data_IF_703524569962
#
_entry.id   IF_703524569962
#
_cell.length_a   1.000
_cell.length_b   1.000
_cell.length_c   1.000
_cell.angle_alpha   90.00
_cell.angle_beta   90.00
_cell.angle_gamma   90.00
#
_symmetry.space_group_name_H-M   'P 1'
#
loop_
_entity.id
_entity.type
_entity.pdbx_description
1 polymer ?
#
# COMPACT_ATOMS: atom_id res chain seq x y z
N UNK A 1 20.84 -8.92 -8.82
CA UNK A 1 20.49 -9.65 -10.18
C UNK A 1 19.22 -9.67 -10.41
N UNK A 2 19.26 -9.43 -11.93
CA UNK A 2 17.38 -9.42 -12.09
C UNK A 2 16.63 -10.59 -11.58
N UNK A 3 15.50 -10.33 -10.81
CA UNK A 3 14.66 -11.24 -10.66
C UNK A 3 14.40 -12.05 -11.63
N UNK A 4 14.17 -13.56 -11.85
CA UNK A 4 13.65 -14.70 -12.78
C UNK A 4 12.05 -14.60 -12.70
N UNK A 5 11.68 -14.50 -11.35
CA UNK A 5 9.78 -14.51 -10.95
C UNK A 5 9.05 -13.36 -11.34
N UNK A 6 8.08 -13.52 -12.23
CA UNK A 6 7.48 -12.06 -12.70
C UNK A 6 5.86 -12.54 -11.97
N UNK A 7 5.29 -11.05 -11.09
CA UNK A 7 4.15 -11.53 -10.61
C UNK A 7 2.90 -10.80 -11.48
N UNK A 8 3.48 -10.02 -12.60
CA UNK A 8 2.58 -9.33 -13.89
C UNK A 8 1.90 -10.66 -14.26
N UNK A 9 1.05 -10.78 -15.06
CA UNK A 9 0.14 -11.18 -16.22
C UNK A 9 -1.31 -10.05 -16.24
N UNK A 10 -1.67 -11.14 -17.62
CA UNK A 10 -3.11 -10.12 -18.02
C UNK A 10 -3.98 -9.26 -16.86
N UNK A 11 -4.13 -10.07 -15.66
CA UNK A 11 -4.56 -9.55 -14.59
C UNK A 11 -4.02 -8.78 -13.73
N UNK A 12 -3.07 -9.15 -13.12
CA UNK A 12 -2.07 -8.84 -12.16
C UNK A 12 -1.05 -7.28 -12.95
N UNK A 13 -1.33 -6.19 -12.64
CA UNK A 13 -1.05 -4.93 -13.58
C UNK A 13 0.64 -4.35 -12.42
N UNK A 14 1.28 -4.14 -13.31
CA UNK A 14 2.69 -3.04 -12.72
C UNK A 14 1.69 -1.63 -12.53
N UNK A 15 1.07 -1.23 -13.54
CA UNK A 15 0.15 -0.16 -13.91
C UNK A 15 -1.36 -0.50 -13.21
N UNK A 16 -1.71 0.40 -11.83
CA UNK A 16 -3.18 0.20 -11.02
C UNK A 16 -4.22 0.65 -12.05
N UNK A 17 -5.30 -0.23 -11.95
CA UNK A 17 -6.56 0.55 -13.08
C UNK A 17 -6.91 1.79 -12.95
N UNK A 18 -7.03 2.68 -13.67
CA UNK A 18 -7.25 3.81 -14.00
C UNK A 18 -8.81 4.03 -12.73
N UNK A 19 -9.96 3.26 -13.19
CA UNK A 19 -10.63 3.09 -12.07
C UNK A 19 -10.59 3.06 -10.60
N UNK A 20 -9.16 2.87 -9.95
CA UNK A 20 -8.72 3.06 -8.58
C UNK A 20 -8.60 4.57 -8.04
N UNK A 21 -9.16 4.77 -6.90
CA UNK A 21 -9.20 5.94 -6.07
C UNK A 21 -7.25 6.69 -5.91
N UNK A 22 -7.57 7.84 -6.11
CA UNK A 22 -5.62 7.81 -5.25
C UNK A 22 -5.26 6.80 -4.17
N UNK A 23 -6.21 6.94 -3.06
CA UNK A 23 -5.56 6.42 -1.93
C UNK A 23 -5.23 4.67 -2.03
N UNK A 24 -5.94 3.90 -3.42
CA UNK A 24 -5.83 2.73 -3.68
C UNK A 24 -4.68 2.74 -4.59
N UNK A 25 -4.39 3.57 -5.57
CA UNK A 25 -3.48 3.76 -5.76
C UNK A 25 -1.83 3.82 -5.23
N UNK A 26 -1.87 4.72 -4.38
CA UNK A 26 -0.60 4.52 -3.46
C UNK A 26 -0.47 3.69 -2.41
N UNK A 27 -1.61 3.00 -1.83
CA UNK A 27 -1.33 1.35 -1.44
C UNK A 27 -1.24 0.46 -1.76
N UNK A 28 -1.38 0.77 -2.89
CA UNK A 28 -1.29 -0.94 -4.17
C UNK A 28 0.44 -0.64 -4.69
N UNK A 29 0.88 0.63 -4.91
CA UNK A 29 2.35 1.06 -5.53
C UNK A 29 3.28 1.19 -4.58
N UNK A 30 2.80 1.28 -3.13
CA UNK A 30 3.50 2.18 -1.82
C UNK A 30 4.64 0.85 -1.57
N UNK A 31 6.24 0.86 -1.98
CA UNK A 31 6.77 0.18 -1.92
C UNK A 31 7.09 -0.36 -0.09
N UNK A 32 7.98 -1.13 -0.23
CA UNK A 32 8.69 -1.24 1.46
C UNK A 32 7.58 -2.05 2.15
N UNK A 33 7.45 -2.49 3.47
CA UNK A 33 6.97 -2.97 4.26
C UNK A 33 5.37 -2.82 4.24
N UNK A 34 4.29 -3.31 4.30
CA UNK A 34 3.28 -3.34 4.12
C UNK A 34 2.87 -2.98 5.93
N UNK A 35 3.53 -4.00 6.67
CA UNK A 35 3.45 -4.12 8.39
C UNK A 35 3.93 -2.43 8.29
N UNK A 36 5.02 -2.05 7.94
CA UNK A 36 5.50 -0.64 8.68
C UNK A 36 4.71 0.58 8.19
N UNK A 37 3.76 0.39 6.83
CA UNK A 37 2.90 1.55 7.07
C UNK A 37 1.68 1.26 7.92
N UNK A 38 1.16 0.35 8.11
CA UNK A 38 0.17 0.06 8.83
C UNK A 38 0.52 0.66 10.35
N UNK A 39 1.87 0.13 10.88
CA UNK A 39 2.09 0.53 12.15
C UNK A 39 2.08 2.49 12.16
N UNK A 40 2.60 2.76 11.29
CA UNK A 40 1.91 4.66 11.34
C UNK A 40 0.45 5.18 11.73
N UNK A 41 -0.64 3.28 11.18
CA UNK A 41 -1.95 4.31 11.41
C UNK A 41 -2.54 3.18 12.82
N UNK A 42 -1.93 2.58 13.24
CA UNK A 42 -1.50 2.60 14.98
C UNK A 42 -1.46 1.17 15.49
N UNK A 43 -1.98 0.19 16.30
CA UNK A 43 -1.07 -1.00 16.77
C UNK A 43 -1.42 -2.02 16.04
N UNK A 44 -0.45 -2.69 15.59
CA UNK A 44 -0.48 -3.80 14.40
C UNK A 44 -0.56 -4.97 14.93
N UNK A 45 -1.32 -5.66 14.84
CA UNK A 45 -1.37 -7.11 15.34
C UNK A 45 -1.64 -8.57 13.87
N UNK A 46 -0.70 -9.16 14.09
CA UNK A 46 -0.49 -9.96 12.83
C UNK A 46 -1.63 -11.63 13.56
N UNK A 47 -2.70 -11.71 13.15
CA UNK A 47 -3.47 -13.10 13.33
C UNK A 47 -2.98 -13.99 12.18
N UNK A 48 -2.94 -15.32 12.26
CA UNK A 48 -2.02 -16.14 11.57
C UNK A 48 -3.27 -17.19 11.06
N UNK A 49 -4.64 -16.96 9.70
CA UNK A 49 -5.76 -17.35 10.59
C UNK A 49 -5.09 -19.10 9.33
N UNK A 50 -4.18 -19.49 8.63
CA UNK A 50 -3.78 -20.52 8.47
C UNK A 50 -2.34 -21.15 7.78
N UNK A 51 -1.90 -22.08 8.23
CA UNK A 51 -0.50 -22.16 7.46
C UNK A 51 -0.75 -23.99 7.42
N UNK A 52 0.05 -24.57 5.73
CA UNK A 52 -0.26 -25.79 5.30
C UNK A 52 0.85 -25.87 4.50
N UNK A 53 0.81 -27.46 4.05
CA UNK A 53 1.26 -27.65 2.57
C UNK A 53 0.11 -28.18 1.65
N UNK A 54 -0.14 -27.08 0.72
CA UNK A 54 -1.26 -27.25 -0.06
C UNK A 54 -0.73 -26.69 -1.71
N UNK A 55 -2.04 -26.96 -2.31
CA UNK A 55 -1.88 -26.26 -4.26
C UNK A 55 -1.97 -25.17 -3.89
N UNK A 56 -0.93 -24.22 -4.41
CA UNK A 56 -1.23 -22.70 -4.80
C UNK A 56 -2.63 -22.36 -6.20
N UNK A 57 -2.77 -21.29 -5.65
CA UNK A 57 -3.92 -21.25 -6.80
C UNK A 57 -3.57 -20.74 -7.74
N UNK A 58 -4.10 -21.13 -9.34
CA UNK A 58 -3.84 -21.58 -10.53
C UNK A 58 -3.10 -19.97 -10.81
N UNK A 59 -3.57 -18.74 -10.95
CA UNK A 59 -2.21 -17.58 -11.02
C UNK A 59 -1.22 -17.54 -9.92
N UNK A 60 -1.21 -18.18 -8.90
CA UNK A 60 -0.04 -18.48 -7.89
C UNK A 60 1.13 -19.31 -8.83
N UNK A 61 0.85 -20.45 -9.47
CA UNK A 61 1.44 -21.04 -9.99
C UNK A 61 2.29 -20.94 -11.01
N UNK A 62 1.97 -19.86 -11.84
CA UNK A 62 2.83 -19.00 -12.69
C UNK A 62 3.98 -18.00 -12.42
N UNK A 63 3.52 -17.61 -11.41
CA UNK A 63 4.35 -16.59 -10.78
C UNK A 63 5.35 -17.35 -9.89
N UNK A 64 5.11 -18.70 -9.23
CA UNK A 64 6.12 -19.41 -8.63
C UNK A 64 7.16 -20.57 -9.67
N UNK A 65 6.51 -20.22 -10.90
CA UNK A 65 7.39 -21.26 -11.84
C UNK A 65 7.23 -22.95 -11.38
N UNK A 66 5.98 -22.71 -10.80
CA UNK A 66 5.26 -24.41 -10.39
C UNK A 66 4.92 -25.22 -11.56
N UNK A 67 5.10 -26.48 -11.12
CA UNK A 67 4.70 -27.48 -12.46
C UNK A 67 3.16 -27.52 -11.48
N UNK A 68 2.57 -28.17 -12.67
CA UNK A 68 1.11 -28.72 -12.57
C UNK A 68 0.95 -29.49 -11.15
N UNK A 69 0.50 -29.63 -9.93
CA UNK A 69 -0.18 -30.44 -8.57
C UNK A 69 1.22 -30.29 -8.59
N UNK A 70 2.51 -29.55 -8.10
CA UNK A 70 3.61 -29.21 -7.02
C UNK A 70 2.45 -28.14 -6.08
N UNK A 71 3.42 -28.85 -4.56
CA UNK A 71 2.97 -28.35 -3.15
C UNK A 71 3.67 -27.17 -3.29
N UNK A 72 3.25 -26.51 -2.48
CA UNK A 72 3.68 -25.25 -1.95
C UNK A 72 3.66 -25.33 -0.63
N UNK A 73 4.46 -24.18 0.70
CA UNK A 73 4.13 -24.15 1.48
C UNK A 73 2.98 -23.06 1.77
N UNK A 74 1.92 -22.64 2.02
CA UNK A 74 1.16 -21.68 2.01
C UNK A 74 1.05 -20.65 3.54
N UNK A 75 0.56 -20.15 3.83
CA UNK A 75 0.36 -19.01 5.28
C UNK A 75 -0.28 -17.96 4.50
N UNK A 76 -1.70 -18.19 5.31
CA UNK A 76 -2.73 -16.85 5.42
C UNK A 76 -2.45 -16.02 6.51
N UNK A 77 -2.72 -14.96 6.30
CA UNK A 77 -2.56 -14.04 7.55
C UNK A 77 -3.99 -12.62 7.69
N UNK A 78 -4.12 -12.48 8.74
CA UNK A 78 -4.64 -10.95 8.64
C UNK A 78 -3.82 -9.89 9.50
N UNK A 79 -3.72 -8.62 9.21
CA UNK A 79 -3.37 -7.52 9.55
C UNK A 79 -4.27 -6.99 10.06
N UNK A 80 -4.53 -6.87 11.42
CA UNK A 80 -5.34 -5.97 12.17
C UNK A 80 -4.50 -4.22 12.71
N UNK A 81 -4.95 -3.53 12.92
CA UNK A 81 -4.48 -2.37 13.30
C UNK A 81 -5.99 -2.00 14.34
N UNK A 82 -5.08 -1.59 15.39
CA UNK A 82 -6.07 -1.76 16.92
C UNK A 82 -7.36 -2.44 16.69
N UNK A 83 -7.21 -4.02 16.50
CA UNK A 83 -8.14 -4.90 16.60
C UNK A 83 -8.52 -4.77 15.32
N UNK A 84 -9.00 -3.88 14.47
CA UNK A 84 -9.69 -3.87 13.17
C UNK A 84 -8.90 -4.43 12.19
N UNK A 85 -9.49 -5.69 10.95
CA UNK A 85 -8.63 -6.39 10.25
C UNK A 85 -8.68 -5.17 9.08
N UNK A 86 -7.31 -5.25 8.49
CA UNK A 86 -7.13 -3.40 7.49
C UNK A 86 -6.84 -4.49 6.19
N UNK A 87 -5.77 -5.80 6.25
CA UNK A 87 -5.46 -6.91 5.42
C UNK A 87 -5.73 -8.15 5.47
N UNK A 88 -6.07 -8.44 4.37
CA UNK A 88 -6.28 -9.92 5.07
C UNK A 88 -5.03 -10.69 3.72
N UNK A 89 -4.11 -11.34 4.15
CA UNK A 89 -2.75 -12.16 3.09
C UNK A 89 -2.59 -13.44 3.03
N UNK A 90 -2.52 -13.66 1.79
CA UNK A 90 -2.04 -14.98 1.44
C UNK A 90 -0.31 -15.35 1.02
N UNK A 91 0.49 -15.84 1.49
CA UNK A 91 1.76 -16.47 1.44
C UNK A 91 1.98 -17.49 0.54
N UNK A 92 2.79 -18.09 -0.47
CA UNK A 92 3.14 -19.13 -0.91
C UNK A 92 4.85 -19.47 -1.23
N UNK A 93 5.11 -20.66 -1.45
CA UNK A 93 6.81 -20.60 -1.90
C UNK A 93 6.71 -22.32 -1.81
N UNK A 94 7.36 -22.66 -2.79
CA UNK A 94 7.68 -24.21 -3.09
C UNK A 94 7.97 -24.91 -2.47
N UNK A 95 7.50 -26.31 -1.81
CA UNK A 95 7.33 -26.94 -0.63
C UNK A 95 9.04 -27.09 -0.41
N UNK A 96 10.12 -27.42 -1.42
CA UNK A 96 10.71 -27.27 -1.30
C UNK A 96 12.09 -26.38 -0.67
N UNK A 97 11.63 -25.01 -1.38
CA UNK A 97 12.46 -24.20 -0.68
C UNK A 97 11.51 -23.86 0.97
N UNK A 98 10.50 -23.57 0.98
CA UNK A 98 10.02 -23.48 2.20
C UNK A 98 10.84 -24.83 3.05
N UNK A 99 11.33 -25.82 3.12
CA UNK A 99 12.34 -26.36 4.08
C UNK A 99 13.99 -26.17 3.62
N UNK A 100 14.32 -25.03 3.03
CA UNK A 100 15.59 -24.48 2.80
C UNK A 100 15.77 -22.66 2.91
N UNK A 101 15.78 -22.59 2.00
CA UNK A 101 15.88 -20.99 1.55
C UNK A 101 14.78 -20.35 2.58
N UNK A 102 13.60 -20.48 2.30
CA UNK A 102 12.98 -20.09 3.30
C UNK A 102 12.23 -20.68 4.22
N UNK A 103 12.96 -21.77 5.32
CA UNK A 103 12.51 -22.43 6.03
C UNK A 103 11.97 -21.55 7.43
N UNK A 104 12.44 -20.42 7.68
CA UNK A 104 12.07 -18.79 8.46
C UNK A 104 10.67 -18.99 8.63
N UNK A 105 10.09 -19.09 7.14
CA UNK A 105 8.52 -18.90 6.63
C UNK A 105 8.06 -19.96 7.93
N UNK A 106 8.09 -21.01 7.94
CA UNK A 106 7.73 -21.66 9.24
C UNK A 106 7.91 -21.80 10.48
N UNK A 107 8.95 -21.15 11.01
CA UNK A 107 8.94 -20.25 12.22
C UNK A 107 8.59 -18.87 12.23
N UNK A 108 7.55 -18.27 11.41
CA UNK A 108 7.15 -17.08 11.49
C UNK A 108 6.32 -17.03 13.13
N UNK A 109 5.78 -17.99 13.42
CA UNK A 109 4.38 -17.74 14.23
C UNK A 109 3.90 -16.21 14.02
N UNK A 110 3.47 -15.67 14.78
CA UNK A 110 2.89 -14.25 14.77
C UNK A 110 3.53 -12.88 14.03
N UNK A 111 5.19 -13.42 13.94
CA UNK A 111 5.93 -12.59 13.92
C UNK A 111 5.33 -12.27 12.04
N UNK A 112 5.33 -10.66 11.78
CA UNK A 112 5.35 -10.49 10.36
C UNK A 112 6.34 -11.40 9.32
N UNK A 113 5.79 -11.22 8.04
CA UNK A 113 6.72 -11.98 7.24
C UNK A 113 7.99 -11.03 6.55
N UNK A 114 7.56 -9.74 6.84
CA UNK A 114 8.56 -8.31 6.45
C UNK A 114 9.38 -8.87 7.17
N UNK A 115 9.75 -8.91 8.35
CA UNK A 115 10.93 -8.91 9.11
C UNK A 115 11.82 -9.78 8.38
N UNK A 116 11.38 -10.77 7.98
CA UNK A 116 12.33 -11.95 6.88
C UNK A 116 12.48 -11.42 5.71
N UNK A 117 11.47 -10.49 4.70
CA UNK A 117 11.99 -10.13 4.08
C UNK A 117 12.70 -8.83 3.79
N UNK A 118 12.74 -7.80 4.33
CA UNK A 118 13.33 -6.16 4.24
C UNK A 118 14.42 -6.62 5.25
N UNK A 119 15.08 -7.32 5.92
CA UNK A 119 16.19 -7.53 6.88
C UNK A 119 17.40 -8.12 6.03
N UNK A 120 17.09 -9.25 5.01
CA UNK A 120 18.17 -9.37 3.61
C UNK A 120 18.28 -9.19 2.69
N UNK A 121 19.34 -8.20 2.51
CA UNK A 121 20.00 -7.68 1.68
C UNK A 121 20.25 -8.88 0.64
N UNK A 122 20.31 -10.24 0.37
CA UNK A 122 20.01 -11.45 -0.27
C UNK A 122 19.08 -11.84 -1.18
N UNK A 123 17.72 -10.59 -0.51
CA UNK A 123 16.50 -10.59 -1.05
C UNK A 123 16.41 -9.55 -2.17
N UNK A 124 15.81 -10.15 -3.51
CA UNK A 124 15.51 -9.22 -4.68
C UNK A 124 13.89 -9.31 -4.67
N UNK A 125 13.58 -8.20 -5.37
CA UNK A 125 11.51 -8.27 -5.29
C UNK A 125 11.35 -8.04 -6.89
N UNK A 126 10.53 -8.64 -6.91
CA UNK A 126 9.32 -8.54 -8.75
C UNK A 126 9.08 -6.69 -8.36
N UNK A 127 8.79 -6.55 -9.62
CA UNK A 127 7.58 -5.27 -9.42
C UNK A 127 6.42 -5.35 -8.70
N UNK A 128 5.66 -4.70 -7.93
CA UNK A 128 4.24 -4.66 -7.20
C UNK A 128 3.17 -4.44 -8.43
N UNK A 129 2.45 -4.94 -8.45
CA UNK A 129 1.68 -5.68 -9.54
C UNK A 129 0.01 -5.24 -8.69
N UNK A 130 -0.81 -4.95 -8.94
CA UNK A 130 -2.13 -4.85 -8.39
C UNK A 130 -3.51 -5.39 -9.54
N UNK A 131 -4.56 -5.77 -8.56
CA UNK A 131 -5.76 -6.18 -9.49
C UNK A 131 -6.64 -5.73 -8.57
N UNK A 132 -8.30 -5.61 -9.46
CA UNK A 132 -9.61 -5.92 -8.26
C UNK A 132 -9.71 -7.64 -8.53
N UNK A 133 -10.03 -8.06 -7.31
CA UNK A 133 -10.58 -9.74 -6.66
C UNK A 133 -12.06 -9.57 -6.75
N UNK A 134 -12.40 -10.58 -7.19
CA UNK A 134 -14.41 -10.93 -7.38
C UNK A 134 -14.42 -11.84 -6.83
N UNK A 135 -15.45 -12.47 -6.32
CA UNK A 135 -16.13 -13.83 -5.40
C UNK A 135 -15.73 -15.23 -6.42
N UNK A 136 -15.04 -14.54 -7.57
CA UNK A 136 -14.41 -16.38 -8.80
C UNK A 136 -12.74 -16.70 -7.85
N UNK A 137 -12.10 -15.54 -6.97
CA UNK A 137 -11.07 -15.58 -6.93
C UNK A 137 -10.72 -16.33 -5.59
N UNK A 138 -10.13 -17.28 -5.41
CA UNK A 138 -9.92 -17.25 -3.54
C UNK A 138 -9.71 -16.53 -2.39
N UNK A 139 -8.79 -15.95 -2.59
CA UNK A 139 -8.60 -14.38 -2.09
C UNK A 139 -9.73 -13.93 -1.43
N UNK A 140 -10.83 -13.66 -2.47
CA UNK A 140 -12.56 -12.75 -2.26
C UNK A 140 -12.70 -13.97 -1.22
N UNK A 141 -12.67 -15.03 -0.95
CA UNK A 141 -13.48 -15.70 0.22
C UNK A 141 -12.73 -15.55 1.40
N UNK A 142 -11.10 -15.27 1.22
CA UNK A 142 -10.19 -15.34 2.14
C UNK A 142 -10.43 -13.86 3.01
N UNK A 143 -10.68 -13.20 2.59
CA UNK A 143 -11.10 -11.84 2.39
C UNK A 143 -12.14 -11.30 3.18
N UNK A 144 -13.17 -11.93 2.66
CA UNK A 144 -14.70 -11.82 2.94
C UNK A 144 -15.11 -12.66 4.42
N UNK A 145 -14.29 -12.94 4.85
CA UNK A 145 -14.77 -13.89 6.33
C UNK A 145 -14.09 -13.06 7.39
N UNK A 146 -13.20 -12.27 7.21
CA UNK A 146 -12.75 -11.17 8.40
C UNK A 146 -13.76 -10.17 7.99
N UNK A 147 -14.47 -9.60 7.52
CA UNK A 147 -15.52 -8.46 6.92
C UNK A 147 -16.75 -8.81 7.98
N UNK A 148 -17.02 -10.12 8.08
CA UNK A 148 -18.36 -10.80 9.07
C UNK A 148 -17.68 -11.20 10.12
N UNK A 149 -16.70 -10.72 10.83
CA UNK A 149 -16.07 -11.49 12.58
C UNK A 149 -16.14 -10.24 13.19
N UNK A 150 -16.40 -8.78 12.56
CA UNK A 150 -15.60 -7.81 13.56
C UNK A 150 -17.23 -6.43 13.70
N UNK A 151 -18.35 -6.82 13.46
CA UNK A 151 -19.34 -6.35 14.18
C UNK A 151 -19.42 -5.00 12.79
N UNK A 152 -18.66 -4.48 12.05
CA UNK A 152 -18.36 -3.23 11.44
C UNK A 152 -19.36 -2.92 10.77
N UNK A 153 -19.73 -1.64 10.59
CA UNK A 153 -21.00 -0.94 9.71
C UNK A 153 -20.94 -1.68 8.42
N UNK A 154 -20.21 -2.04 7.94
CA UNK A 154 -19.90 -2.55 6.55
C UNK A 154 -20.78 -4.02 6.77
N UNK A 155 -21.93 -4.15 6.90
CA UNK A 155 -22.77 -5.52 7.10
C UNK A 155 -22.57 -6.39 6.12
N UNK A 156 -22.24 -6.09 4.86
CA UNK A 156 -21.64 -7.04 3.64
C UNK A 156 -20.33 -6.87 3.04
N UNK A 157 -19.66 -8.41 2.43
CA UNK A 157 -18.78 -8.10 1.95
C UNK A 157 -18.73 -7.65 0.31
N UNK A 158 -17.94 -6.58 0.18
CA UNK A 158 -18.24 -5.80 -1.24
C UNK A 158 -18.20 -7.36 -2.22
N UNK A 159 -18.76 -6.45 -3.30
CA UNK A 159 -18.21 -7.59 -4.69
C UNK A 159 -16.83 -7.87 -5.26
N UNK A 160 -16.28 -7.16 -4.81
CA UNK A 160 -14.71 -7.09 -5.38
C UNK A 160 -13.73 -6.55 -4.22
N UNK A 161 -12.40 -6.85 -3.99
CA UNK A 161 -11.36 -6.28 -3.28
C UNK A 161 -10.53 -5.38 -4.24
N UNK A 162 -9.90 -4.87 -3.60
CA UNK A 162 -8.56 -4.36 -4.24
C UNK A 162 -7.04 -5.00 -3.59
N UNK A 163 -6.51 -5.96 -4.49
CA UNK A 163 -4.90 -6.31 -4.12
C UNK A 163 -3.97 -5.85 -4.44
N UNK A 164 -3.09 -6.44 -3.81
CA UNK A 164 -1.48 -6.27 -4.48
C UNK A 164 -0.94 -7.59 -4.24
N UNK A 165 0.47 -7.66 -5.17
CA UNK A 165 0.78 -9.01 -5.22
C UNK A 165 2.41 -8.74 -5.64
N UNK A 166 3.78 -9.47 -4.92
CA UNK A 166 5.06 -9.57 -5.26
C UNK A 166 5.13 -10.80 -5.22
N UNK A 167 6.59 -10.63 -5.78
CA UNK A 167 7.21 -11.89 -5.78
C UNK A 167 8.75 -11.52 -5.05
N UNK A 168 9.39 -12.47 -4.15
CA UNK A 168 10.67 -12.30 -3.65
C UNK A 168 11.27 -13.50 -4.37
N UNK A 169 12.71 -13.35 -4.02
CA UNK A 169 13.62 -14.42 -4.38
C UNK A 169 14.47 -14.19 -3.98
N UNK A 170 15.28 -15.30 -3.26
CA UNK A 170 16.07 -15.39 -2.15
C UNK A 170 16.88 -16.74 -2.73
N UNK A 171 18.39 -16.68 -3.36
CA UNK A 171 19.06 -17.87 -3.97
C UNK A 171 18.65 -18.88 -5.27
N UNK A 172 17.78 -18.28 -5.82
CA UNK A 172 16.83 -18.81 -6.94
C UNK A 172 15.13 -19.05 -6.69
N UNK A 173 15.46 -18.78 -5.15
CA UNK A 173 14.32 -19.79 -4.48
C UNK A 173 13.30 -18.38 -4.68
N UNK A 174 11.62 -18.59 -5.02
CA UNK A 174 11.07 -17.62 -4.68
C UNK A 174 9.76 -17.79 -3.50
N UNK A 175 9.40 -17.08 -3.82
CA UNK A 175 7.83 -16.50 -2.44
C UNK A 175 7.05 -15.31 -2.86
N UNK A 176 5.82 -15.96 -3.34
CA UNK A 176 4.90 -15.32 -3.45
C UNK A 176 4.08 -14.35 -2.25
N UNK A 177 4.07 -13.03 -2.10
CA UNK A 177 3.12 -12.49 -1.20
C UNK A 177 2.03 -11.38 -2.14
N UNK A 178 0.94 -12.16 -1.97
CA UNK A 178 -0.90 -11.71 -2.29
C UNK A 178 -1.85 -10.67 -0.86
N UNK A 179 -1.46 -9.73 -0.97
CA UNK A 179 -1.98 -8.55 -0.03
C UNK A 179 -3.39 -8.10 -1.04
N UNK A 180 -4.72 -7.82 0.19
CA UNK A 180 -5.81 -7.68 0.06
C UNK A 180 -6.05 -6.70 1.12
N UNK A 181 -6.46 -5.47 0.39
CA UNK A 181 -7.01 -4.31 1.65
C UNK A 181 -8.75 -4.84 1.83
N UNK A 182 -9.00 -4.53 2.92
CA UNK A 182 -10.11 -4.82 3.78
C UNK A 182 -10.83 -3.23 3.63
N UNK A 183 -12.24 -3.37 3.83
CA UNK A 183 -12.83 -1.96 3.65
C UNK A 183 -12.50 -1.20 4.84
N UNK A 184 -12.19 -1.66 5.63
CA UNK A 184 -11.69 -0.96 7.09
C UNK A 184 -10.38 0.39 7.02
N UNK A 185 -9.72 -0.40 5.99
CA UNK A 185 -8.20 0.57 5.67
C UNK A 185 -8.85 1.66 4.81
N UNK A 186 -9.52 1.55 3.97
CA UNK A 186 -10.29 2.49 3.44
C UNK A 186 -11.15 3.83 3.64
N UNK A 187 -11.55 2.87 4.81
CA UNK A 187 -12.83 3.89 5.83
C UNK A 187 -12.17 5.20 6.20
N UNK A 188 -10.92 4.15 7.25
CA UNK A 188 -10.08 4.79 8.05
C UNK A 188 -8.89 6.27 7.49
N UNK A 189 -8.65 5.77 6.26
CA UNK A 189 -7.79 6.64 5.47
C UNK A 189 -8.96 7.73 5.39
N UNK A 190 -10.03 7.75 4.46
CA UNK A 190 -10.83 8.50 4.22
C UNK A 190 -11.28 9.62 5.40
N UNK A 191 -11.52 9.15 6.64
CA UNK A 191 -12.10 9.81 7.74
C UNK A 191 -10.22 10.52 8.11
N UNK A 192 -9.27 10.16 7.95
CA UNK A 192 -8.12 10.50 8.75
C UNK A 192 -8.23 11.62 7.59
N UNK A 193 -8.32 11.79 5.97
CA UNK A 193 -8.16 12.93 4.90
C UNK A 193 -9.12 13.67 5.79
N UNK A 194 -10.50 13.51 5.86
CA UNK A 194 -11.37 14.72 6.52
C UNK A 194 -11.02 15.40 8.08
N UNK A 195 -10.37 15.06 8.55
CA UNK A 195 -9.92 14.99 9.79
C UNK A 195 -8.83 16.39 9.75
N UNK A 196 -7.39 16.05 8.39
CA UNK A 196 -6.31 16.76 8.18
C UNK A 196 -6.98 17.85 7.75
N UNK A 197 -7.96 17.68 6.62
CA UNK A 197 -8.70 19.29 5.84
C UNK A 197 -9.22 20.57 7.27
N UNK A 198 -10.43 19.44 7.80
CA UNK A 198 -10.87 20.36 8.80
C UNK A 198 -10.19 21.32 9.63
N UNK A 199 -8.96 20.52 10.00
CA UNK A 199 -7.67 20.97 10.94
C UNK A 199 -7.36 21.77 9.76
N UNK A 200 -6.68 21.74 9.06
CA UNK A 200 -6.10 22.84 8.35
C UNK A 200 -7.10 24.22 8.15
N UNK A 201 -8.62 23.93 8.07
CA UNK A 201 -9.28 24.91 7.05
C UNK A 201 -9.53 26.21 8.46
N UNK A 202 -9.25 25.41 9.42
CA UNK A 202 -9.48 26.10 10.82
C UNK A 202 -8.34 27.01 11.84
N UNK A 203 -7.39 27.02 10.68
CA UNK A 203 -5.83 27.40 11.24
C UNK A 203 -5.64 29.01 10.49
N UNK A 204 -6.64 28.79 8.92
CA UNK A 204 -6.17 30.10 8.18
C UNK A 204 -7.26 30.72 8.61
N UNK A 205 -8.65 30.90 9.25
CA UNK A 205 -9.22 31.66 9.73
C UNK A 205 -9.23 32.87 10.80
N UNK A 206 -7.63 32.50 11.47
CA UNK A 206 -7.31 33.38 12.39
C UNK A 206 -6.80 34.44 12.34
N UNK A 207 -5.82 34.82 10.63
CA UNK A 207 -5.04 35.56 10.17
C UNK A 207 -5.72 36.56 9.68
N UNK A 208 -6.94 37.33 9.93
CA UNK A 208 -7.87 38.29 9.02
C UNK A 208 -8.25 39.00 10.18
N UNK A 209 -7.29 40.29 10.81
CA UNK A 209 -7.59 41.56 11.46
C UNK A 209 -6.60 42.01 12.30
N UNK A 210 -6.13 42.87 11.95
CA UNK A 210 -6.28 44.35 11.58
C UNK A 210 -5.78 44.91 10.40
N UNK A 211 -6.44 46.00 9.95
CA UNK A 211 -6.29 47.21 9.04
C UNK A 211 -7.21 48.05 9.33
N UNK A 212 -6.94 49.17 10.25
CA UNK A 212 -7.02 50.34 10.60
C UNK A 212 -7.52 50.93 9.61
N UNK A 213 -8.23 51.91 9.25
CA UNK A 213 -8.56 53.09 8.11
C UNK A 213 -7.46 53.88 8.50
N UNK A 214 -6.62 54.63 7.40
CA UNK A 214 -5.65 55.19 7.29
C UNK A 214 -6.85 56.39 6.36
N UNK A 215 -6.86 57.89 6.68
CA UNK A 215 -7.75 58.83 6.58
C UNK A 215 -6.40 59.66 5.09
N UNK A 216 -7.39 60.12 4.10
CA UNK A 216 -7.53 60.85 3.23
C UNK A 216 -6.46 62.40 3.55
N UNK A 217 -5.11 62.71 2.97
CA UNK A 217 -4.40 64.45 2.77
C UNK A 217 -4.14 64.26 2.06
N UNK A 218 -4.27 65.38 0.96
CA UNK A 218 -3.37 65.44 -0.59
C UNK A 218 -2.61 66.41 0.11
N UNK A 219 -1.35 66.48 -0.52
CA UNK A 219 -0.64 68.01 -0.80
C UNK A 219 -0.37 67.89 -2.22
N UNK A 220 -0.46 69.08 -2.98
CA UNK A 220 0.28 69.54 -4.55
C UNK A 220 1.62 70.19 -3.67
N UNK A 221 2.33 70.46 -5.15
CA UNK A 221 3.50 71.16 -5.39
C UNK A 221 5.34 70.50 -5.57
N UNK A 222 5.64 70.81 -6.04
CA UNK A 222 6.25 71.80 -7.34
C UNK A 222 7.19 71.30 -8.24
N UNK A 223 7.17 72.07 -9.30
CA UNK A 223 8.08 71.64 -10.47
C UNK A 223 9.46 71.80 -10.16
N UNK A 224 10.14 71.07 -11.57
CA UNK A 224 11.64 71.40 -12.21
C UNK A 224 12.88 70.62 -11.77
N UNK A 225 13.80 70.54 -12.67
CA UNK A 225 14.31 70.76 -13.84
C UNK A 225 15.60 70.09 -14.15
N UNK A 226 15.89 69.94 -15.74
CA UNK A 226 17.07 69.53 -16.11
C UNK A 226 17.57 67.89 -16.71
N UNK A 227 17.22 67.74 -17.63
CA UNK A 227 17.89 66.95 -18.80
C UNK A 227 19.04 66.09 -18.50
N UNK A 228 19.17 64.91 -18.70
CA UNK A 228 20.67 65.05 -19.82
C UNK A 228 20.31 63.19 -19.99
N UNK A 229 20.85 63.28 -21.22
CA UNK A 229 20.94 61.53 -21.85
C UNK A 229 22.24 60.80 -22.23
N UNK A 230 22.72 59.90 -22.78
CA UNK A 230 23.40 58.65 -22.04
C UNK A 230 24.89 58.30 -22.75
N UNK A 231 25.31 57.30 -22.87
CA UNK A 231 24.59 56.15 -23.17
C UNK A 231 25.99 55.18 -22.54
N UNK A 232 25.79 53.58 -22.56
CA UNK A 232 26.73 52.63 -23.34
C UNK A 232 26.82 51.29 -22.42
N UNK A 233 26.45 50.26 -22.73
CA UNK A 233 27.30 48.80 -22.16
C UNK A 233 28.57 48.32 -22.25
N UNK A 234 29.62 47.59 -21.71
CA UNK A 234 30.32 46.55 -22.24
C UNK A 234 29.60 45.31 -22.09
N UNK A 235 29.62 44.27 -22.63
CA UNK A 235 30.29 43.71 -23.69
C UNK A 235 30.16 42.46 -24.74
#
# INVERSE_FOLDING_TARGET
MPIRFDAADAHWRVAPLAAFSAAQKDWLTRGGSLTAHLRTLGQVRVRVTREAVDMPWSDECAALGLAPRERAWVREIVLEVDGVPFVAAHSATPLGASHGVWQAMRRLRTRPLAELLYSDSGVARSALVSRRVSARHPLHALAAREIGETGSACAHAPHAFVARRSVFERHGKPLLVTECMLPALWAYLAESAGKASAAHTSHTSHSARERGPLGHTASRAHQGAHQHLPPGAPR
#
